data_IF_946289194912
#
_entry.id   IF_946289194912
#
_cell.length_a   1.000
_cell.length_b   1.000
_cell.length_c   1.000
_cell.angle_alpha   90.00
_cell.angle_beta   90.00
_cell.angle_gamma   90.00
#
_symmetry.space_group_name_H-M   'P 1'
#
loop_
_entity.id
_entity.type
_entity.pdbx_description
1 polymer ?
#
# COMPACT_ATOMS: atom_id res chain seq x y z
N UNK A 1 -64.36 40.17 -22.61
CA UNK A 1 -63.60 41.68 -23.13
C UNK A 1 -61.83 41.48 -22.87
N UNK A 2 -61.17 41.77 -24.13
CA UNK A 2 -60.84 42.91 -24.80
C UNK A 2 -59.58 42.66 -23.91
N UNK A 3 -58.33 42.45 -24.47
CA UNK A 3 -57.54 42.57 -25.29
C UNK A 3 -57.26 43.50 -25.90
N UNK A 4 -55.48 43.73 -25.72
CA UNK A 4 -55.07 45.06 -26.35
C UNK A 4 -53.51 44.96 -26.56
N UNK A 5 -53.04 44.94 -27.47
CA UNK A 5 -51.29 44.01 -28.13
C UNK A 5 -50.65 45.87 -28.80
N UNK A 6 -49.12 45.32 -28.46
CA UNK A 6 -48.77 46.38 -29.31
C UNK A 6 -47.57 45.75 -29.52
N UNK A 7 -46.73 46.12 -30.51
CA UNK A 7 -45.61 45.48 -31.42
C UNK A 7 -45.22 46.74 -32.04
N UNK A 8 -43.85 46.96 -32.49
CA UNK A 8 -42.61 45.96 -33.06
C UNK A 8 -41.32 46.18 -32.89
N UNK A 9 -40.03 46.14 -33.37
CA UNK A 9 -40.26 45.11 -34.69
C UNK A 9 -38.81 44.32 -34.34
N UNK A 10 -38.98 43.60 -34.81
CA UNK A 10 -38.34 42.37 -35.84
C UNK A 10 -36.42 43.20 -35.92
N UNK A 11 -35.75 42.32 -35.88
CA UNK A 11 -34.42 42.80 -37.11
C UNK A 11 -33.35 41.24 -37.02
N UNK A 12 -33.70 40.56 -38.45
CA UNK A 12 -32.62 39.66 -39.32
C UNK A 12 -32.95 39.42 -40.50
N UNK A 13 -32.63 39.25 -41.19
CA UNK A 13 -31.44 38.22 -41.52
C UNK A 13 -30.17 38.93 -42.71
N UNK A 14 -29.27 38.38 -42.51
CA UNK A 14 -27.92 38.79 -43.81
C UNK A 14 -26.80 37.21 -43.66
N UNK A 15 -26.74 36.90 -44.73
CA UNK A 15 -26.04 35.23 -44.50
C UNK A 15 -24.76 35.69 -45.87
N UNK A 16 -23.64 34.75 -45.55
CA UNK A 16 -22.76 34.15 -46.62
C UNK A 16 -21.83 35.27 -47.41
N UNK A 17 -20.57 34.85 -47.92
CA UNK A 17 -20.25 33.72 -48.97
C UNK A 17 -19.42 33.00 -48.64
N UNK A 18 -19.36 31.55 -49.04
CA UNK A 18 -18.38 30.99 -49.07
C UNK A 18 -17.20 30.61 -50.44
N UNK A 19 -15.81 30.31 -50.59
CA UNK A 19 -15.60 30.82 -51.63
C UNK A 19 -14.60 29.04 -52.01
N UNK A 20 -15.12 28.65 -53.22
CA UNK A 20 -14.61 27.70 -53.64
C UNK A 20 -13.22 27.43 -54.64
N UNK A 21 -12.43 26.64 -55.44
CA UNK A 21 -11.67 26.99 -55.68
C UNK A 21 -11.38 27.10 -57.27
N UNK A 22 -10.65 27.37 -57.89
CA UNK A 22 -9.73 27.72 -59.64
C UNK A 22 -8.51 27.24 -59.85
N UNK A 23 -8.37 25.98 -59.88
CA UNK A 23 -8.08 25.66 -61.00
C UNK A 23 -7.00 25.99 -61.99
N UNK A 24 -5.87 25.52 -62.39
CA UNK A 24 -4.89 25.14 -63.93
C UNK A 24 -3.75 25.87 -63.41
N UNK A 25 -2.44 25.60 -64.10
CA UNK A 25 -2.03 24.45 -65.26
C UNK A 25 -0.55 24.79 -65.07
N UNK A 26 0.04 23.67 -65.36
CA UNK A 26 1.63 23.58 -65.50
C UNK A 26 2.19 22.46 -65.51
N UNK A 27 2.15 21.33 -66.92
CA UNK A 27 3.04 20.27 -67.08
C UNK A 27 4.39 20.91 -67.45
N UNK A 28 5.71 19.89 -67.02
CA UNK A 28 6.80 19.53 -67.92
C UNK A 28 7.51 18.66 -67.21
N UNK A 29 8.37 18.02 -68.03
CA UNK A 29 8.96 16.79 -67.16
C UNK A 29 10.58 17.00 -68.26
N UNK A 30 11.26 16.16 -68.06
CA UNK A 30 12.33 15.47 -68.32
C UNK A 30 13.50 15.92 -67.64
N UNK A 31 14.00 14.30 -66.97
CA UNK A 31 15.40 13.75 -67.55
C UNK A 31 16.69 14.34 -66.93
N UNK A 32 17.29 13.40 -65.90
CA UNK A 32 18.66 13.25 -66.03
C UNK A 32 19.60 13.07 -67.17
N UNK A 33 21.17 13.50 -66.76
CA UNK A 33 21.86 12.08 -65.93
C UNK A 33 23.16 12.86 -65.55
N UNK A 34 23.90 11.66 -64.60
CA UNK A 34 25.46 11.86 -64.30
C UNK A 34 26.60 12.32 -64.80
N UNK A 35 28.23 13.02 -64.47
CA UNK A 35 28.64 11.73 -64.48
C UNK A 35 30.29 12.34 -63.14
N UNK A 36 30.89 11.23 -62.99
CA UNK A 36 32.38 11.28 -62.65
C UNK A 36 33.03 11.38 -60.81
N UNK A 37 33.10 10.10 -60.56
CA UNK A 37 34.32 9.56 -59.66
C UNK A 37 35.25 10.85 -59.26
N UNK A 38 36.07 11.10 -58.56
CA UNK A 38 36.94 9.70 -57.93
C UNK A 38 37.47 10.25 -56.10
N UNK A 39 37.99 8.90 -55.35
CA UNK A 39 38.84 9.17 -54.24
C UNK A 39 38.65 8.98 -53.63
N UNK A 40 39.18 7.72 -52.81
CA UNK A 40 39.65 7.40 -51.33
C UNK A 40 39.13 8.27 -50.37
N UNK A 41 39.21 7.49 -48.94
CA UNK A 41 40.22 6.73 -47.76
C UNK A 41 39.17 6.20 -47.25
N UNK A 42 39.79 4.84 -46.77
CA UNK A 42 39.61 3.89 -45.34
C UNK A 42 39.09 4.41 -44.15
N UNK A 43 37.84 4.45 -43.77
CA UNK A 43 37.59 3.99 -42.37
C UNK A 43 36.44 3.02 -41.63
N UNK A 44 36.66 1.64 -41.31
CA UNK A 44 35.92 0.91 -40.94
C UNK A 44 35.63 1.30 -39.41
N UNK A 45 33.77 1.18 -39.35
CA UNK A 45 33.45 1.23 -38.35
C UNK A 45 32.38 0.99 -38.28
N UNK A 46 31.59 -0.52 -38.02
CA UNK A 46 30.14 -1.16 -38.14
C UNK A 46 29.36 -0.77 -37.29
N UNK A 47 28.51 0.44 -37.95
CA UNK A 47 27.33 0.76 -37.54
C UNK A 47 26.55 -0.48 -36.33
N UNK A 48 26.87 -0.22 -34.94
CA UNK A 48 26.26 -1.48 -33.99
C UNK A 48 24.90 -1.00 -33.98
N UNK A 49 23.41 -1.68 -34.12
CA UNK A 49 22.42 -1.18 -34.08
C UNK A 49 22.25 -0.91 -32.30
N UNK A 50 21.51 0.14 -32.06
CA UNK A 50 21.19 0.74 -30.51
C UNK A 50 20.56 -0.57 -29.16
N UNK A 51 21.30 -0.74 -28.32
CA UNK A 51 20.67 -1.75 -27.67
C UNK A 51 19.29 -1.91 -27.05
N UNK A 52 18.82 -2.95 -27.58
CA UNK A 52 16.83 -2.61 -26.94
C UNK A 52 17.06 -2.41 -25.51
N UNK A 53 16.29 -1.72 -24.69
CA UNK A 53 16.68 -1.74 -23.28
C UNK A 53 16.45 -3.43 -22.77
N UNK A 54 16.82 -3.80 -21.76
CA UNK A 54 16.45 -4.25 -21.35
C UNK A 54 14.53 -4.86 -20.81
N UNK A 55 14.68 -5.98 -20.41
CA UNK A 55 13.19 -5.96 -20.34
C UNK A 55 13.09 -5.62 -18.84
N UNK A 56 12.18 -4.53 -18.65
CA UNK A 56 11.60 -4.01 -17.28
C UNK A 56 11.12 -5.55 -16.28
N UNK A 57 11.89 -5.60 -15.34
CA UNK A 57 11.93 -6.36 -14.41
C UNK A 57 10.56 -5.00 -13.50
N UNK A 58 9.10 -5.68 -12.71
CA UNK A 58 8.07 -4.95 -12.46
C UNK A 58 8.90 -4.53 -10.94
N UNK A 59 9.82 -3.91 -10.80
CA UNK A 59 10.42 -3.59 -9.09
C UNK A 59 9.30 -1.84 -9.15
N UNK A 60 8.03 -2.34 -8.64
CA UNK A 60 7.25 -1.65 -8.12
C UNK A 60 7.14 -0.81 -7.11
N UNK A 61 8.69 -0.30 -7.09
CA UNK A 61 8.53 0.51 -5.86
C UNK A 61 8.52 2.00 -6.72
N UNK A 62 6.84 2.82 -6.23
CA UNK A 62 6.81 4.17 -7.03
C UNK A 62 7.43 4.74 -5.58
N UNK A 63 8.60 5.18 -6.00
CA UNK A 63 9.83 6.31 -5.35
C UNK A 63 8.42 6.96 -4.38
N UNK A 64 9.60 7.27 -3.08
CA UNK A 64 8.79 8.42 -2.37
C UNK A 64 9.62 9.72 -3.01
N UNK A 65 8.86 10.49 -4.21
CA UNK A 65 9.29 11.68 -4.57
C UNK A 65 9.51 12.47 -3.69
N UNK A 66 10.20 13.12 -3.67
CA UNK A 66 10.62 13.78 -2.29
C UNK A 66 10.07 15.80 -2.22
N UNK A 67 9.92 15.88 -3.13
CA UNK A 67 9.21 17.19 -4.10
C UNK A 67 7.41 16.68 -3.17
N UNK A 68 7.25 15.78 -3.24
CA UNK A 68 5.54 15.30 -2.92
C UNK A 68 5.61 15.44 -0.71
N UNK A 69 6.76 15.22 -0.59
CA UNK A 69 6.86 14.87 0.89
C UNK A 69 6.60 16.09 1.41
N UNK A 70 6.18 16.96 1.20
CA UNK A 70 5.94 18.11 2.32
C UNK A 70 4.35 18.34 2.85
N UNK A 71 3.39 17.44 1.97
CA UNK A 71 2.38 17.46 1.80
C UNK A 71 1.95 16.68 3.20
N UNK A 72 0.98 17.82 4.01
CA UNK A 72 0.59 16.81 5.56
C UNK A 72 -0.10 16.15 5.57
N UNK A 73 -1.11 15.04 4.35
CA UNK A 73 -1.28 13.95 4.41
C UNK A 73 -1.03 13.17 2.89
N UNK A 74 0.92 12.90 2.83
CA UNK A 74 1.32 11.90 1.70
C UNK A 74 0.75 11.16 1.35
N UNK A 75 0.23 9.79 1.95
CA UNK A 75 -0.26 8.71 1.70
C UNK A 75 -1.26 8.79 1.13
N UNK A 76 -2.53 9.51 1.82
CA UNK A 76 -4.10 9.96 1.55
C UNK A 76 -3.59 10.44 -0.21
N UNK A 77 -2.71 11.47 -0.46
CA UNK A 77 -2.86 12.14 -1.56
C UNK A 77 -2.24 11.20 -2.66
N UNK A 78 -1.30 10.28 -2.40
CA UNK A 78 -0.88 9.29 -2.99
C UNK A 78 -2.09 7.87 -3.64
N UNK A 79 -2.83 7.78 -2.21
CA UNK A 79 -3.92 6.84 -2.29
C UNK A 79 -5.07 7.21 -3.48
N UNK A 80 -5.27 8.65 -3.36
CA UNK A 80 -6.17 8.99 -4.21
C UNK A 80 -6.24 9.50 -5.47
N UNK A 81 -5.01 9.68 -5.45
CA UNK A 81 -4.45 10.15 -7.46
C UNK A 81 -3.86 9.40 -8.11
N UNK A 82 -3.18 8.16 -7.13
CA UNK A 82 -2.30 7.07 -8.08
C UNK A 82 -2.63 5.63 -7.75
N UNK A 83 -2.81 5.47 -6.44
CA UNK A 83 -3.45 3.88 -6.23
C UNK A 83 -4.74 4.17 -6.70
N UNK A 84 -6.12 4.53 -6.50
CA UNK A 84 -6.96 4.07 -7.10
C UNK A 84 -7.34 3.82 -8.62
N UNK A 85 -6.27 4.47 -9.45
CA UNK A 85 -6.49 4.11 -10.58
C UNK A 85 -6.08 2.93 -11.29
N UNK A 86 -4.64 2.70 -10.33
CA UNK A 86 -4.15 1.30 -10.49
C UNK A 86 -4.83 -0.08 -10.30
N UNK A 87 -5.81 0.31 -8.98
CA UNK A 87 -5.97 -1.15 -8.99
C UNK A 87 -7.23 -1.31 -9.45
N UNK A 88 -8.37 0.18 -10.05
CA UNK A 88 -9.84 -0.03 -10.82
C UNK A 88 -8.82 -1.05 -12.35
N UNK A 89 -8.04 -0.32 -12.86
CA UNK A 89 -7.45 -0.63 -14.04
C UNK A 89 -7.47 -2.83 -13.82
N UNK A 90 -6.51 -2.79 -12.54
CA UNK A 90 -6.12 -3.90 -12.78
C UNK A 90 -6.62 -5.20 -12.14
N UNK A 91 -8.05 -4.70 -11.11
CA UNK A 91 -9.32 -5.88 -11.32
C UNK A 91 -10.48 -5.33 -11.61
N UNK A 92 -10.62 -4.10 -12.32
CA UNK A 92 -11.61 -4.10 -13.39
C UNK A 92 -13.41 -4.12 -12.22
N UNK A 93 -13.13 -3.23 -11.87
CA UNK A 93 -14.14 -2.87 -11.01
C UNK A 93 -14.83 -1.70 -11.32
N UNK A 94 -16.38 -2.31 -11.18
CA UNK A 94 -17.44 -1.34 -12.05
C UNK A 94 -18.19 -0.22 -11.16
N UNK A 95 -17.30 -0.08 -9.95
CA UNK A 95 -17.93 0.72 -8.90
C UNK A 95 -16.50 1.39 -8.10
N UNK A 96 -16.22 2.79 -7.89
CA UNK A 96 -15.68 3.61 -6.96
C UNK A 96 -15.36 3.37 -5.42
N UNK A 97 -16.71 3.03 -5.08
CA UNK A 97 -17.11 2.15 -4.13
C UNK A 97 -16.69 0.98 -3.57
N UNK A 98 -16.10 0.04 -4.31
CA UNK A 98 -15.54 -1.48 -4.72
C UNK A 98 -14.11 -1.19 -4.62
N UNK A 99 -13.16 -0.22 -4.63
CA UNK A 99 -12.24 -0.42 -4.58
C UNK A 99 -11.61 -0.55 -3.21
N UNK A 100 -10.80 -1.34 -2.81
CA UNK A 100 -10.44 -1.86 -1.19
C UNK A 100 -9.74 -0.36 -0.82
N UNK A 101 -10.05 -0.17 0.26
CA UNK A 101 -9.55 0.68 1.09
C UNK A 101 -9.08 0.92 2.65
N UNK A 102 -8.10 1.69 2.93
CA UNK A 102 -7.62 1.40 4.48
C UNK A 102 -8.83 2.06 5.62
N UNK A 103 -9.51 0.78 6.41
CA UNK A 103 -10.13 1.34 7.66
C UNK A 103 -9.76 2.15 9.27
N UNK A 104 -8.85 1.09 9.42
CA UNK A 104 -8.01 1.24 11.23
C UNK A 104 -6.84 0.55 10.93
N UNK A 105 -5.63 0.83 11.24
CA UNK A 105 -4.70 0.58 12.20
C UNK A 105 -5.04 0.38 13.58
N UNK A 106 -5.09 -0.64 13.81
CA UNK A 106 -4.76 -1.59 15.63
C UNK A 106 -3.27 -1.96 15.96
N UNK A 107 -2.66 -0.64 16.97
CA UNK A 107 -1.35 -1.04 17.43
C UNK A 107 -1.77 -1.91 18.92
N UNK A 108 -1.04 -2.47 18.97
CA UNK A 108 -1.39 -3.43 20.11
C UNK A 108 -0.01 -3.66 21.03
N UNK A 109 0.20 -3.51 21.92
CA UNK A 109 1.83 -4.20 23.29
C UNK A 109 0.87 -4.62 24.25
N UNK A 110 1.95 -6.14 24.65
CA UNK A 110 1.23 -6.76 25.30
C UNK A 110 2.72 -6.76 26.15
N UNK A 111 1.96 -5.97 27.53
CA UNK A 111 3.05 -6.47 28.73
C UNK A 111 3.13 -7.08 29.35
N UNK A 112 2.95 -7.89 29.10
CA UNK A 112 3.15 -9.98 29.74
C UNK A 112 3.13 -9.53 31.50
N UNK A 113 4.69 -10.01 32.33
CA UNK A 113 5.02 -9.76 32.86
C UNK A 113 4.87 -8.32 33.94
N UNK A 114 4.98 -7.18 33.18
CA UNK A 114 5.22 -5.86 33.66
C UNK A 114 3.79 -5.43 33.53
N UNK A 115 2.30 -5.92 33.16
CA UNK A 115 1.33 -6.14 33.75
C UNK A 115 1.28 -5.30 35.27
N UNK A 116 1.65 -6.01 35.98
CA UNK A 116 1.80 -5.53 37.69
C UNK A 116 2.50 -4.65 37.93
N UNK A 117 3.09 -4.15 37.45
CA UNK A 117 4.04 -2.75 37.39
C UNK A 117 3.78 -1.36 37.32
N UNK A 118 2.64 -0.47 37.26
CA UNK A 118 2.35 0.22 37.30
C UNK A 118 3.41 1.31 36.54
N UNK A 119 4.33 1.19 37.22
CA UNK A 119 5.25 2.56 36.37
C UNK A 119 5.77 1.78 34.72
N UNK A 120 6.01 0.61 34.54
CA UNK A 120 6.26 0.17 33.24
C UNK A 120 5.19 0.20 32.90
N UNK A 121 3.92 0.57 32.95
CA UNK A 121 2.78 0.41 32.38
C UNK A 121 2.89 1.34 31.37
N UNK A 122 2.79 2.65 32.76
CA UNK A 122 2.99 4.21 32.11
C UNK A 122 3.85 5.01 31.35
N UNK A 123 5.23 4.16 31.53
CA UNK A 123 5.91 4.40 30.29
C UNK A 123 5.36 4.00 28.84
N UNK A 124 5.02 2.71 28.89
CA UNK A 124 5.13 2.41 27.57
C UNK A 124 3.49 2.94 27.06
N UNK A 125 2.47 3.62 28.00
CA UNK A 125 1.95 4.22 27.75
C UNK A 125 2.54 5.49 26.50
N UNK A 126 2.96 6.60 27.23
CA UNK A 126 3.87 7.45 27.35
C UNK A 126 4.58 7.26 25.43
N UNK A 127 5.46 6.20 25.94
CA UNK A 127 6.03 5.88 24.39
C UNK A 127 4.79 5.09 23.04
N UNK A 128 4.22 4.91 23.41
CA UNK A 128 3.00 4.42 21.92
C UNK A 128 2.32 5.97 21.98
N UNK A 129 1.83 6.70 22.88
CA UNK A 129 1.50 8.21 22.29
C UNK A 129 2.59 8.93 21.74
N UNK A 130 3.87 8.90 22.10
CA UNK A 130 4.87 9.51 21.45
C UNK A 130 4.94 9.30 19.83
N UNK A 131 4.85 7.52 19.32
CA UNK A 131 4.66 7.25 18.34
C UNK A 131 3.89 7.62 17.77
N UNK A 132 2.68 7.35 18.44
CA UNK A 132 0.68 7.10 17.97
C UNK A 132 0.44 8.59 17.52
N UNK A 133 0.66 10.10 18.30
CA UNK A 133 -0.13 10.98 18.52
C UNK A 133 -1.31 10.83 19.09
N UNK A 134 -1.38 9.27 19.53
CA UNK A 134 -2.61 9.17 20.48
C UNK A 134 -2.75 8.42 21.71
N UNK A 135 -3.30 9.19 22.73
CA UNK A 135 -3.47 8.22 23.86
C UNK A 135 -4.12 7.11 24.14
N UNK A 136 -3.28 6.08 24.78
CA UNK A 136 -3.59 5.16 24.34
C UNK A 136 -4.99 4.12 25.12
N UNK A 137 -5.16 2.88 25.00
CA UNK A 137 -6.51 2.18 25.45
C UNK A 137 -5.72 1.10 26.50
N UNK A 138 -6.03 1.31 28.02
CA UNK A 138 -5.19 -0.01 28.70
C UNK A 138 -6.34 -1.10 28.43
N UNK A 139 -5.79 -2.54 28.34
CA UNK A 139 -6.76 -3.51 28.14
C UNK A 139 -6.81 -4.41 28.94
N UNK A 140 -7.88 -4.93 29.70
CA UNK A 140 -8.21 -5.83 31.04
C UNK A 140 -8.54 -7.51 29.98
N UNK A 141 -8.30 -8.26 31.32
CA UNK A 141 -8.30 -9.77 31.27
C UNK A 141 -9.87 -10.02 31.29
N UNK A 142 -9.90 -10.13 30.02
CA UNK A 142 -11.55 -11.10 30.12
C UNK A 142 -12.20 -12.27 31.01
N UNK A 143 -10.93 -13.24 31.31
CA UNK A 143 -11.55 -14.43 32.00
C UNK A 143 -9.80 -14.49 32.77
N UNK A 144 -10.23 -15.19 33.88
CA UNK A 144 -9.08 -15.53 34.96
C UNK A 144 -8.40 -16.91 34.73
N UNK A 145 -7.22 -16.49 34.23
CA UNK A 145 -6.30 -18.00 33.69
C UNK A 145 -4.95 -18.20 34.67
N UNK A 146 -4.96 -19.20 35.47
CA UNK A 146 -4.25 -19.47 36.78
C UNK A 146 -2.52 -20.07 35.85
N UNK A 147 -2.55 -20.44 34.84
CA UNK A 147 -1.06 -20.81 34.08
C UNK A 147 -0.33 -19.53 34.18
N UNK A 148 -1.08 -18.00 33.87
CA UNK A 148 -0.68 -17.39 33.27
C UNK A 148 -0.71 -16.24 34.68
N UNK A 149 -0.96 -15.93 36.19
CA UNK A 149 -1.51 -15.84 36.74
C UNK A 149 -2.12 -14.54 36.95
N UNK A 150 -3.14 -14.57 35.50
CA UNK A 150 -4.43 -13.30 35.31
C UNK A 150 -5.62 -13.93 36.42
N UNK A 151 -5.83 -12.93 36.50
CA UNK A 151 -7.24 -12.73 37.25
C UNK A 151 -8.14 -11.58 36.28
N UNK A 152 -9.79 -12.04 36.15
CA UNK A 152 -10.66 -11.27 35.63
C UNK A 152 -10.31 -9.46 35.93
N UNK A 153 -10.23 -8.69 35.10
CA UNK A 153 -10.59 -7.16 35.25
C UNK A 153 -8.64 -6.89 35.34
N UNK A 154 -7.54 -7.16 35.61
CA UNK A 154 -6.24 -7.28 35.35
C UNK A 154 -6.02 -6.86 34.05
N UNK A 155 -5.03 -5.42 34.32
CA UNK A 155 -4.57 -4.89 32.82
C UNK A 155 -3.56 -5.76 32.46
N UNK A 156 -3.39 -6.43 31.17
CA UNK A 156 -2.93 -6.99 30.40
C UNK A 156 -1.84 -6.36 29.83
N UNK A 157 -2.37 -5.00 28.71
CA UNK A 157 -1.89 -4.67 27.65
C UNK A 157 -2.07 -2.98 27.01
N UNK A 158 -1.32 -2.65 26.54
CA UNK A 158 -2.25 -1.77 25.46
C UNK A 158 -2.75 -1.64 23.98
N UNK A 159 -3.51 -0.74 23.71
CA UNK A 159 -3.92 -0.81 22.48
C UNK A 159 -4.04 0.60 22.01
N UNK A 160 -4.06 1.12 21.20
CA UNK A 160 -4.36 2.40 20.06
C UNK A 160 -5.00 1.79 18.86
N UNK A 161 -6.04 2.51 18.72
CA UNK A 161 -7.00 2.31 16.62
C UNK A 161 -6.78 3.36 16.70
N UNK A 162 -5.89 3.79 15.65
CA UNK A 162 -5.91 4.56 14.39
C UNK A 162 -6.83 4.65 13.34
N UNK A 163 -7.61 6.38 12.85
CA UNK A 163 -8.42 6.13 11.76
C UNK A 163 -7.88 7.45 11.24
N UNK A 164 -8.34 7.68 9.89
CA UNK A 164 -8.78 8.24 9.39
C UNK A 164 -6.99 9.11 9.07
N UNK A 165 -6.85 10.51 9.07
CA UNK A 165 -5.53 11.14 8.99
C UNK A 165 -4.53 10.91 9.42
N UNK A 166 -4.60 10.36 11.17
CA UNK A 166 -3.71 9.75 11.73
C UNK A 166 -2.81 8.19 11.65
N UNK A 167 -4.04 7.23 10.95
CA UNK A 167 -3.48 5.93 10.50
C UNK A 167 -2.63 6.06 9.28
N UNK A 168 -2.85 6.95 8.53
CA UNK A 168 -1.72 6.98 7.05
C UNK A 168 -1.00 7.94 7.56
N UNK A 169 -0.64 8.84 8.43
CA UNK A 169 0.24 9.17 9.08
C UNK A 169 1.45 8.70 9.54
N UNK A 170 0.82 7.17 10.49
CA UNK A 170 1.72 6.20 11.29
C UNK A 170 1.90 5.62 10.38
N UNK A 171 0.92 4.39 9.08
CA UNK A 171 1.88 4.25 8.16
C UNK A 171 3.29 4.25 7.39
N UNK A 172 2.92 5.90 7.08
CA UNK A 172 3.92 6.30 6.39
C UNK A 172 5.23 6.33 7.64
N UNK A 173 5.17 6.67 8.48
CA UNK A 173 6.35 6.44 9.06
C UNK A 173 7.07 5.19 9.42
N UNK A 174 6.09 3.81 9.60
CA UNK A 174 6.20 2.42 9.21
C UNK A 174 6.60 2.32 8.33
N UNK A 175 6.38 2.48 7.16
CA UNK A 175 6.96 1.98 5.71
C UNK A 175 8.34 2.71 5.83
N UNK A 176 8.75 4.23 5.96
CA UNK A 176 9.66 5.05 5.23
C UNK A 176 11.05 5.13 6.39
N UNK A 177 10.24 4.75 7.95
CA UNK A 177 11.11 4.97 9.17
C UNK A 177 11.69 3.57 10.08
N UNK A 178 10.51 3.10 10.11
CA UNK A 178 10.17 1.74 10.49
C UNK A 178 10.90 0.53 10.21
N UNK A 179 10.09 0.16 9.53
CA UNK A 179 10.71 -0.94 8.77
C UNK A 179 12.35 -1.01 8.13
N UNK A 180 12.69 0.24 7.77
CA UNK A 180 14.25 0.06 7.32
C UNK A 180 14.77 0.61 8.30
N UNK A 181 15.09 0.84 9.70
CA UNK A 181 15.52 1.11 10.91
C UNK A 181 15.59 -0.57 11.88
N UNK A 182 14.62 -1.42 11.42
CA UNK A 182 14.89 -2.81 12.18
C UNK A 182 15.74 -3.35 11.71
N UNK A 183 16.80 -3.91 13.14
CA UNK A 183 17.62 -5.33 12.85
C UNK A 183 17.26 -6.30 11.96
N UNK A 184 18.06 -6.47 11.09
CA UNK A 184 17.95 -7.66 10.34
C UNK A 184 16.64 -7.16 9.24
N UNK A 185 16.11 -6.43 8.78
CA UNK A 185 15.38 -6.32 8.13
C UNK A 185 15.64 -7.30 6.25
N UNK A 186 14.85 -7.83 6.04
CA UNK A 186 14.69 -8.55 4.44
C UNK A 186 13.23 -8.18 3.75
N UNK A 187 12.67 -7.47 4.24
CA UNK A 187 11.03 -6.93 4.15
C UNK A 187 10.54 -7.72 4.30
N UNK A 188 8.95 -7.53 4.75
CA UNK A 188 8.06 -7.82 4.99
C UNK A 188 7.33 -9.24 4.80
N UNK A 189 6.93 -10.44 5.45
CA UNK A 189 6.48 -11.41 4.67
C UNK A 189 4.98 -11.57 4.27
N UNK A 190 4.89 -11.65 2.76
CA UNK A 190 3.93 -11.62 2.23
C UNK A 190 2.90 -12.46 2.47
N UNK A 191 2.61 -13.63 3.44
CA UNK A 191 2.44 -14.63 3.91
C UNK A 191 1.42 -14.19 5.61
N UNK A 192 1.13 -13.10 5.40
CA UNK A 192 0.65 -12.73 6.82
C UNK A 192 -0.70 -11.97 6.63
N UNK A 193 -1.20 -12.54 5.92
CA UNK A 193 -2.82 -11.87 5.79
C UNK A 193 -3.59 -12.75 6.17
N UNK A 194 -4.78 -12.72 6.55
CA UNK A 194 -5.80 -13.75 7.44
C UNK A 194 -6.56 -14.42 6.40
N UNK A 195 -6.62 -14.00 5.12
CA UNK A 195 -7.65 -14.81 4.56
C UNK A 195 -8.70 -13.92 3.93
N UNK A 196 -8.70 -12.42 4.62
CA UNK A 196 -9.95 -11.41 4.36
C UNK A 196 -9.56 -9.89 4.10
N UNK A 197 -8.17 -9.69 3.70
CA UNK A 197 -7.50 -8.96 3.29
C UNK A 197 -7.12 -8.00 4.35
N UNK A 198 -6.90 -8.57 5.69
CA UNK A 198 -6.35 -8.32 6.77
C UNK A 198 -4.80 -8.38 6.93
N UNK A 199 -3.91 -7.79 7.54
CA UNK A 199 -2.44 -7.81 7.25
C UNK A 199 -1.99 -7.23 8.72
N UNK A 200 -1.25 -8.02 9.60
CA UNK A 200 -0.22 -8.05 10.98
C UNK A 200 0.79 -8.15 10.54
N UNK A 201 1.60 -7.51 11.40
CA UNK A 201 3.19 -7.25 11.62
C UNK A 201 3.45 -7.17 12.78
N UNK A 202 4.21 -8.28 13.54
CA UNK A 202 5.18 -7.77 14.83
C UNK A 202 6.33 -7.29 14.52
N UNK A 203 6.45 -6.40 15.45
CA UNK A 203 7.59 -5.11 15.38
C UNK A 203 8.38 -5.48 17.19
N UNK A 204 9.52 -6.40 17.18
CA UNK A 204 10.23 -6.76 17.91
C UNK A 204 10.67 -5.71 18.93
N UNK A 205 10.66 -4.76 18.66
CA UNK A 205 11.54 -3.53 19.38
C UNK A 205 10.92 -2.23 18.51
N UNK A 206 9.95 -1.57 19.55
CA UNK A 206 10.38 -0.01 19.60
C UNK A 206 10.56 1.08 19.11
N UNK A 207 11.78 0.86 19.92
CA UNK A 207 13.49 1.86 19.25
C UNK A 207 13.27 1.47 17.83
N UNK A 208 12.72 1.34 16.79
CA UNK A 208 12.76 1.60 15.68
C UNK A 208 12.07 3.02 15.21
N UNK A 209 11.28 3.53 16.24
CA UNK A 209 10.96 5.33 15.77
C UNK A 209 11.70 5.68 16.24
N UNK A 210 12.13 7.14 16.08
CA UNK A 210 13.18 8.38 16.25
C UNK A 210 12.44 8.68 17.78
N UNK A 211 11.44 8.93 17.91
CA UNK A 211 10.81 9.24 18.94
C UNK A 211 10.88 9.14 20.20
N UNK A 212 11.26 7.85 20.50
CA UNK A 212 11.14 6.90 21.54
C UNK A 212 13.51 7.44 21.52
N UNK A 213 13.55 7.96 22.95
CA UNK A 213 14.90 7.92 22.85
C UNK A 213 15.39 6.47 23.85
N UNK A 214 16.66 6.35 22.72
CA UNK A 214 17.56 4.48 23.28
C UNK A 214 18.34 4.58 24.44
N UNK A 215 17.33 4.09 25.49
CA UNK A 215 17.43 3.81 26.96
C UNK A 215 18.39 2.28 26.61
N UNK A 216 19.73 2.53 26.84
CA UNK A 216 20.75 1.44 26.96
C UNK A 216 20.15 0.09 27.66
N UNK A 217 19.71 0.35 28.64
CA UNK A 217 19.31 -0.47 29.66
C UNK A 217 17.08 -0.68 29.57
N UNK A 218 17.00 -0.08 29.13
CA UNK A 218 15.43 -0.28 29.15
C UNK A 218 14.71 -1.64 28.59
N UNK A 219 13.96 -2.07 29.24
CA UNK A 219 12.74 -2.96 28.55
C UNK A 219 12.30 -2.83 27.38
N UNK A 220 12.76 -3.46 26.28
CA UNK A 220 12.26 -3.66 24.95
C UNK A 220 10.75 -3.88 24.84
N UNK A 221 9.99 -2.91 24.62
CA UNK A 221 8.41 -4.26 24.15
C UNK A 221 8.39 -4.19 23.30
N UNK A 222 8.17 -4.83 22.29
CA UNK A 222 7.22 -5.47 21.28
C UNK A 222 6.24 -4.51 20.64
N UNK A 223 5.91 -4.27 19.46
CA UNK A 223 4.27 -3.97 19.24
C UNK A 223 3.71 -5.03 18.11
N UNK A 224 2.37 -5.55 18.16
CA UNK A 224 1.97 -5.64 16.81
C UNK A 224 1.29 -4.84 16.29
N UNK A 225 0.99 -4.71 14.91
CA UNK A 225 -0.12 -3.93 13.99
C UNK A 225 -0.28 -4.30 12.87
N UNK A 226 -2.12 -4.79 12.97
CA UNK A 226 -3.50 -5.02 12.27
C UNK A 226 -3.32 -3.89 11.04
N UNK A 227 -3.34 -4.00 10.39
CA UNK A 227 -3.98 -2.92 9.75
C UNK A 227 -5.17 -3.74 8.45
N UNK A 228 -6.33 -3.19 9.17
CA UNK A 228 -7.27 -3.57 8.25
C UNK A 228 -8.03 -2.85 6.83
N UNK A 229 -8.30 -3.63 6.19
CA UNK A 229 -8.88 -3.22 4.81
C UNK A 229 -10.46 -3.58 4.32
N UNK A 230 -10.75 -3.12 3.74
CA UNK A 230 -12.31 -3.58 3.13
C UNK A 230 -12.12 -4.45 2.16
N UNK A 231 -10.82 -5.28 1.58
CA UNK A 231 -10.59 -5.77 0.31
C UNK A 231 -11.28 -7.42 0.66
N UNK A 232 -11.45 -8.00 0.23
CA UNK A 232 -12.40 -9.27 0.29
C UNK A 232 -11.01 -10.76 0.35
N UNK A 233 -10.11 -10.49 -0.31
CA UNK A 233 -9.02 -11.16 -0.83
C UNK A 233 -7.37 -10.46 -0.55
N UNK A 234 -6.91 -11.42 -0.08
CA UNK A 234 -5.49 -11.54 0.54
C UNK A 234 -4.85 -10.37 -0.85
N UNK A 235 -4.62 -11.09 -2.31
CA UNK A 235 -4.47 -10.20 -3.31
C UNK A 235 -4.79 -9.04 -3.74
N UNK A 236 -5.80 -8.77 -3.48
CA UNK A 236 -6.56 -7.40 -3.18
C UNK A 236 -5.46 -6.60 -2.20
N UNK A 237 -5.52 -6.66 -1.39
CA UNK A 237 -4.84 -6.26 0.34
C UNK A 237 -3.57 -6.34 0.49
N UNK A 238 -2.99 -6.85 -0.25
CA UNK A 238 -1.25 -7.52 -0.62
C UNK A 238 -1.17 -6.45 -1.50
N UNK A 239 -1.73 -6.38 -3.03
CA UNK A 239 -1.10 -5.29 -4.23
C UNK A 239 -1.99 -3.71 -3.70
N UNK A 240 -2.61 -3.58 -2.69
CA UNK A 240 -2.77 -1.86 -2.37
C UNK A 240 -1.53 -1.92 -1.66
N UNK A 241 -1.27 -2.78 -0.47
CA UNK A 241 -0.08 -2.47 0.57
C UNK A 241 1.18 -2.33 -0.15
N UNK A 242 1.52 -3.01 -1.73
CA UNK A 242 2.80 -2.88 -2.28
C UNK A 242 2.62 -1.68 -2.98
N UNK A 243 1.53 -0.99 -3.49
CA UNK A 243 1.18 0.25 -4.17
C UNK A 243 1.65 1.51 -2.87
N UNK A 244 1.19 1.47 -1.92
CA UNK A 244 1.14 2.02 -0.70
C UNK A 244 2.90 2.22 -0.30
N UNK A 245 3.60 1.23 -0.96
CA UNK A 245 5.05 0.81 -0.85
C UNK A 245 5.48 0.50 0.34
N UNK A 246 4.77 -0.67 0.28
CA UNK A 246 5.29 -1.36 2.01
C UNK A 246 6.36 -2.83 1.09
N UNK A 247 6.95 -3.11 2.04
CA UNK A 247 8.63 -4.10 1.14
C UNK A 247 8.27 -5.00 1.50
N UNK A 248 7.66 -5.94 0.68
CA UNK A 248 7.51 -6.99 0.81
C UNK A 248 8.71 -8.02 0.40
N UNK A 249 8.93 -8.75 1.26
CA UNK A 249 10.30 -10.13 0.42
C UNK A 249 10.07 -11.13 -0.26
N UNK A 250 10.74 -10.73 -1.61
CA UNK A 250 10.12 -11.02 -2.52
C UNK A 250 10.93 -12.97 -2.75
N UNK A 251 11.83 -13.49 -2.13
CA UNK A 251 12.89 -14.16 -1.86
C UNK A 251 11.92 -15.76 -0.50
N UNK A 252 10.56 -15.28 -0.48
CA UNK A 252 10.17 -16.30 0.04
C UNK A 252 9.11 -16.52 -0.78
N UNK A 253 9.55 -17.78 -1.65
CA UNK A 253 8.89 -18.59 -2.32
C UNK A 253 8.06 -19.60 -1.25
N UNK A 254 6.66 -19.42 -1.59
CA UNK A 254 5.94 -20.29 -0.97
C UNK A 254 6.04 -21.59 -0.41
N UNK A 255 6.60 -21.45 0.50
CA UNK A 255 6.97 -22.58 1.25
C UNK A 255 5.90 -23.47 1.12
N UNK A 256 5.54 -24.76 0.23
CA UNK A 256 4.93 -25.35 0.06
C UNK A 256 3.44 -25.86 0.84
N UNK A 257 1.91 -25.61 0.29
CA UNK A 257 1.05 -26.30 1.26
C UNK A 257 1.59 -27.57 2.30
N UNK A 258 2.59 -27.54 3.43
CA UNK A 258 1.69 -28.58 4.37
C UNK A 258 0.63 -28.77 4.82
N UNK A 259 0.01 -29.33 3.65
CA UNK A 259 -1.49 -30.40 3.80
C UNK A 259 -0.66 -31.26 4.95
N UNK A 260 -0.81 -30.92 6.72
CA UNK A 260 -0.35 -31.69 7.62
C UNK A 260 -1.63 -32.85 7.59
N UNK A 261 -1.22 -33.97 6.51
CA UNK A 261 -1.94 -35.02 6.28
C UNK A 261 -2.23 -35.51 8.13
N UNK A 262 -3.59 -35.15 8.43
CA UNK A 262 -4.03 -35.71 9.76
C UNK A 262 -3.64 -37.16 10.01
N UNK A 263 -2.98 -37.23 10.87
CA UNK A 263 -2.15 -38.51 11.00
C UNK A 263 -3.58 -39.06 12.08
N UNK A 264 -4.34 -40.31 11.16
CA UNK A 264 -5.49 -40.80 11.39
C UNK A 264 -5.29 -41.28 12.98
N UNK A 265 -6.08 -40.70 14.05
CA UNK A 265 -5.47 -41.23 15.13
C UNK A 265 -5.78 -42.83 14.91
N UNK A 266 -5.26 -43.73 15.17
CA UNK A 266 -5.56 -44.99 15.43
C UNK A 266 -6.36 -45.27 16.81
N UNK A 267 -7.76 -44.83 16.61
CA UNK A 267 -8.73 -44.67 18.55
C UNK A 267 -9.76 -44.84 18.24
N UNK A 268 -9.93 -46.13 18.72
CA UNK A 268 -11.03 -47.15 19.14
C UNK A 268 -10.77 -48.48 18.08
N UNK A 269 -10.81 -49.66 18.29
CA UNK A 269 -12.06 -50.50 19.15
C UNK A 269 -10.74 -51.36 20.24
N UNK A 270 -10.56 -51.32 21.30
CA UNK A 270 -10.93 -52.38 21.62
C UNK A 270 -12.25 -53.10 21.74
N UNK A 271 -12.36 -54.30 21.67
CA UNK A 271 -13.36 -54.80 21.87
C UNK A 271 -14.47 -54.73 22.88
N UNK A 272 -15.79 -54.70 22.63
CA UNK A 272 -16.24 -55.23 23.77
C UNK A 272 -16.76 -56.78 23.67
N UNK A 273 -16.03 -57.65 24.24
CA UNK A 273 -15.95 -59.20 24.33
C UNK A 273 -16.34 -59.78 25.57
N UNK A 274 -17.10 -60.45 26.39
CA UNK A 274 -17.39 -61.27 27.23
C UNK A 274 -15.48 -62.17 27.63
N UNK A 275 -15.77 -62.25 28.88
CA UNK A 275 -16.83 -63.00 30.05
C UNK A 275 -16.32 -61.84 31.22
#
# INVERSE_FOLDING_TARGET
MAATAVTLPTSSPAPFPVAAPSARRGLQLLRSPVPRRAIRVAASAATEAPPKPPPATPSGIILVDPAEAQKVHRLKTVYDTKVIPIITEEFGYTNVHQVPKLEKIVVNCGLGVDAGNNKGLEAAMKDLASITGQYPVKTKAKNSVASFKIREGNTIGIAVTLRGRVMFNFLDRLINLGLPRTMDFLGVNPNSFDGHGNYTIGLRDQGVFPEIPYEVGGKKNGMDVTIVTTAKTDNEAQRLLALLGMPFAENIKSDQFKKKRLKRHHFMSKGRGRK
#
